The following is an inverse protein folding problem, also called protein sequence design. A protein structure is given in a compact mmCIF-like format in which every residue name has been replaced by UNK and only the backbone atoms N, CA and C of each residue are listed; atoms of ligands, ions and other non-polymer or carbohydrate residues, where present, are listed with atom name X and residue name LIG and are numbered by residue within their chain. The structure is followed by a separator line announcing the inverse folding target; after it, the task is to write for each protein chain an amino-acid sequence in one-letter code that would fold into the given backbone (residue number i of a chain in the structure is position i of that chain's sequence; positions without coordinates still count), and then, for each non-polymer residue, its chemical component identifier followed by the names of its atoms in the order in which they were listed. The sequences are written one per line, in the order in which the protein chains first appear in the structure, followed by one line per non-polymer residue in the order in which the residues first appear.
data_IF_170283516073
#
_entry.id   IF_170283516073
#
_cell.length_a   1.000
_cell.length_b   1.000
_cell.length_c   1.000
_cell.angle_alpha   90.00
_cell.angle_beta   90.00
_cell.angle_gamma   90.00
#
_symmetry.space_group_name_H-M   'P 1'
#
loop_
_entity.id
_entity.type
_entity.pdbx_description
1 polymer ?
#
# COMPACT_ATOMS: atom_id res chain seq x y z
N UNK A 1 -7.91 -12.85 -4.63
CA UNK A 1 -6.65 -11.74 -4.92
C UNK A 1 -6.33 -10.57 -4.66
N UNK A 2 -5.84 -9.64 -3.71
CA UNK A 2 -6.20 -8.65 -3.85
C UNK A 2 -4.63 -7.65 -4.07
N UNK A 3 -4.50 -6.66 -4.88
CA UNK A 3 -3.46 -6.32 -5.57
C UNK A 3 -2.96 -4.54 -4.12
N UNK A 4 -1.65 -5.29 -3.60
CA UNK A 4 -1.08 -4.47 -2.64
C UNK A 4 0.32 -3.82 -3.28
N UNK A 5 -0.03 -2.25 -3.62
CA UNK A 5 0.78 -1.57 -3.98
C UNK A 5 1.92 -1.34 -2.98
N UNK A 6 3.02 -1.53 -2.45
CA UNK A 6 3.41 -1.63 -1.35
C UNK A 6 4.92 0.10 -1.51
N UNK A 7 4.66 0.70 -0.93
CA UNK A 7 5.56 1.88 -1.15
C UNK A 7 6.92 1.42 0.18
N UNK A 8 8.56 1.82 -0.33
CA UNK A 8 9.63 1.81 0.72
C UNK A 8 9.95 2.83 0.95
N UNK A 9 10.18 2.58 2.21
CA UNK A 9 10.97 3.80 2.56
C UNK A 9 12.05 4.63 1.39
N UNK A 10 12.49 3.81 0.62
CA UNK A 10 13.64 4.11 -0.52
C UNK A 10 13.11 4.76 -1.54
N UNK A 11 11.45 4.87 -1.06
CA UNK A 11 11.00 5.31 -2.49
C UNK A 11 10.67 4.34 -3.21
N UNK A 12 11.41 3.30 -3.52
CA UNK A 12 10.87 2.33 -4.38
C UNK A 12 9.24 1.75 -4.01
N UNK A 13 8.46 1.92 -5.40
CA UNK A 13 7.17 1.28 -5.75
C UNK A 13 6.99 -0.19 -5.78
N UNK A 14 6.51 -1.31 -5.65
CA UNK A 14 5.93 -2.38 -5.84
C UNK A 14 4.40 -2.79 -5.91
N UNK A 15 4.06 -3.74 -7.01
CA UNK A 15 2.77 -3.85 -6.52
C UNK A 15 2.83 -5.56 -6.65
N UNK A 16 2.69 -6.28 -5.87
CA UNK A 16 2.24 -7.10 -4.78
C UNK A 16 0.80 -8.11 -5.00
N UNK A 17 0.54 -9.15 -5.70
CA UNK A 17 -0.63 -10.02 -5.34
C UNK A 17 -0.39 -10.96 -4.51
N UNK A 18 -1.55 -10.38 -3.43
CA UNK A 18 -1.21 -10.95 -2.15
C UNK A 18 -3.38 -11.71 -1.65
N UNK A 19 -3.45 -12.43 -1.02
CA UNK A 19 -4.43 -12.55 -0.09
C UNK A 19 -4.67 -11.51 1.00
N UNK A 20 -4.05 -11.07 1.44
CA UNK A 20 -4.07 -10.21 2.48
C UNK A 20 -2.71 -9.94 3.01
N UNK A 21 -3.05 -8.83 3.98
CA UNK A 21 -1.64 -7.96 4.49
C UNK A 21 -0.69 -9.01 5.28
N UNK A 22 -1.02 -10.02 5.53
CA UNK A 22 -0.58 -11.19 6.59
C UNK A 22 0.35 -12.15 5.42
N UNK A 23 -0.65 -12.56 4.76
CA UNK A 23 0.39 -13.10 3.57
C UNK A 23 1.03 -12.45 2.38
N UNK A 24 1.58 -11.04 2.47
CA UNK A 24 2.01 -9.77 2.09
C UNK A 24 3.22 -10.23 2.96
N UNK A 25 3.27 -10.01 4.35
CA UNK A 25 4.20 -10.38 4.98
C UNK A 25 4.94 -11.40 5.20
N UNK A 26 4.23 -12.48 5.28
CA UNK A 26 4.71 -14.08 4.86
C UNK A 26 6.00 -14.15 3.44
N UNK A 27 5.05 -13.66 2.66
CA UNK A 27 5.80 -14.03 1.21
C UNK A 27 7.14 -13.57 1.07
N UNK A 28 6.72 -12.06 1.21
CA UNK A 28 7.88 -10.81 1.01
C UNK A 28 9.15 -10.64 2.18
N UNK A 29 8.13 -10.81 3.21
CA UNK A 29 9.16 -10.11 4.17
C UNK A 29 9.41 -11.12 5.49
N UNK A 30 9.31 -12.83 5.12
CA UNK A 30 9.87 -14.04 5.77
C UNK A 30 8.74 -14.01 6.99
N UNK A 31 7.82 -13.20 6.74
CA UNK A 31 7.13 -13.08 8.22
C UNK A 31 6.90 -12.23 9.30
N UNK A 32 8.53 -11.67 9.07
CA UNK A 32 8.96 -10.47 9.91
C UNK A 32 8.21 -8.56 9.78
N UNK A 33 7.09 -8.96 10.52
CA UNK A 33 6.71 -7.58 10.91
C UNK A 33 7.86 -6.06 11.04
N UNK A 34 8.31 -6.71 11.73
CA UNK A 34 10.03 -5.27 12.28
C UNK A 34 10.53 -5.24 11.04
N UNK A 35 11.08 -5.98 9.75
CA UNK A 35 11.52 -5.83 9.03
C UNK A 35 10.60 -5.28 7.70
N UNK A 36 9.31 -5.60 7.79
CA UNK A 36 8.70 -4.59 7.17
C UNK A 36 8.15 -3.52 7.72
N UNK A 37 7.91 -3.45 8.84
CA UNK A 37 7.92 -1.83 9.19
C UNK A 37 9.17 -0.89 9.20
N UNK A 38 9.92 -1.22 9.05
CA UNK A 38 11.46 -0.78 8.58
C UNK A 38 11.85 -0.62 7.29
N UNK A 39 11.42 -1.28 6.51
CA UNK A 39 11.58 -1.51 4.95
C UNK A 39 10.12 -0.46 4.05
N UNK A 40 9.19 -0.63 4.86
CA UNK A 40 7.75 -0.12 4.25
C UNK A 40 7.50 0.93 4.66
N UNK A 41 7.40 2.59 3.94
CA UNK A 41 6.65 3.35 4.23
C UNK A 41 4.90 3.01 4.23
N UNK A 42 4.38 2.89 3.17
CA UNK A 42 3.29 2.62 3.38
C UNK A 42 2.46 1.67 2.21
N UNK A 43 1.31 0.96 2.26
CA UNK A 43 1.24 0.23 1.33
C UNK A 43 -0.35 0.59 1.13
N UNK A 44 -0.93 0.88 -0.28
CA UNK A 44 -2.21 0.94 -0.67
C UNK A 44 -2.78 -0.56 -1.35
N UNK A 45 -4.45 -0.66 -1.41
CA UNK A 45 -5.19 -1.74 -2.03
C UNK A 45 -6.31 -1.04 -2.46
N UNK A 46 -6.70 -1.45 -3.59
CA UNK A 46 -8.09 -1.48 -3.79
C UNK A 46 -9.14 -2.40 -3.71
N UNK A 47 -10.04 -2.10 -3.12
CA UNK A 47 -11.76 -2.71 -3.01
C UNK A 47 -12.43 -2.09 -3.56
N UNK A 48 -12.98 -2.50 -4.55
CA UNK A 48 -14.32 -2.18 -5.12
C UNK A 48 -14.08 -0.94 -5.79
N UNK A 49 -14.73 0.42 -5.71
CA UNK A 49 -14.75 1.97 -5.95
C UNK A 49 -13.91 2.61 -4.85
N UNK A 50 -13.11 1.98 -3.63
CA UNK A 50 -12.48 2.35 -2.93
C UNK A 50 -10.44 2.29 -2.69
N UNK A 51 -10.00 3.32 -2.48
CA UNK A 51 -8.67 2.79 -2.38
C UNK A 51 -7.97 3.69 -1.04
N UNK A 52 -7.74 2.18 -0.43
CA UNK A 52 -7.26 2.24 1.50
C UNK A 52 -5.71 2.53 0.50
N UNK A 53 -5.41 3.43 1.70
CA UNK A 53 -3.76 3.94 2.04
C UNK A 53 -3.37 3.96 3.69
N UNK A 54 -2.69 2.35 4.20
CA UNK A 54 -1.96 2.31 5.38
C UNK A 54 -0.87 3.02 5.45
N UNK A 55 -0.49 3.97 6.59
CA UNK A 55 0.74 4.59 6.68
C UNK A 55 1.49 3.16 7.57
N UNK A 56 2.03 2.65 7.21
CA UNK A 56 3.19 1.62 7.96
C UNK A 56 3.85 2.33 8.71
N UNK A 57 4.28 2.99 9.48
CA UNK A 57 5.03 4.23 10.80
C UNK A 57 3.90 4.73 11.46
N UNK A 58 2.72 4.93 11.30
CA UNK A 58 2.00 5.62 11.82
C UNK A 58 0.48 4.54 12.21
N UNK A 59 0.65 3.12 11.61
CA UNK A 59 -0.08 2.47 11.65
C UNK A 59 -1.57 2.93 11.33
N UNK A 60 -1.97 4.25 10.58
CA UNK A 60 -3.25 4.72 10.36
C UNK A 60 -3.74 4.44 8.93
N UNK A 61 -4.92 4.20 8.76
CA UNK A 61 -5.63 3.70 7.61
C UNK A 61 -6.49 4.44 6.89
N UNK A 62 -6.01 5.25 5.84
CA UNK A 62 -6.97 6.32 5.11
C UNK A 62 -8.01 5.35 4.00
N UNK A 63 -9.05 5.67 3.61
CA UNK A 63 -9.88 5.47 2.89
C UNK A 63 -10.15 6.38 1.87
N UNK A 64 -10.18 6.37 0.15
CA UNK A 64 -10.47 7.61 -0.51
C UNK A 64 -11.61 7.24 -1.93
N UNK A 65 -12.69 7.65 -1.58
CA UNK A 65 -13.53 6.86 -3.23
C UNK A 65 -12.94 7.66 -4.16
N UNK A 66 -12.48 6.32 -5.21
CA UNK A 66 -11.74 6.52 -6.44
C UNK A 66 -13.17 6.92 -7.15
N UNK A 67 -13.42 8.43 -7.35
CA UNK A 67 -14.53 8.39 -8.42
C UNK A 67 -13.87 8.65 -9.79
N UNK A 68 -14.61 7.58 -11.11
CA UNK A 68 -14.41 7.47 -11.90
C UNK A 68 -13.67 8.52 -13.09
N UNK A 69 -13.70 9.96 -12.38
CA UNK A 69 -13.15 10.82 -13.31
C UNK A 69 -11.76 11.42 -12.58
N UNK A 70 -11.69 10.94 -11.38
CA UNK A 70 -10.33 11.75 -10.52
C UNK A 70 -9.18 10.70 -11.10
N UNK A 71 -8.01 11.47 -11.61
CA UNK A 71 -6.78 11.10 -12.10
C UNK A 71 -6.38 10.69 -10.74
N UNK A 72 -6.27 9.58 -10.37
CA UNK A 72 -5.53 9.39 -8.92
C UNK A 72 -4.74 10.12 -8.48
N UNK A 73 -5.61 11.11 -7.86
CA UNK A 73 -4.90 12.75 -7.37
C UNK A 73 -4.10 12.43 -5.82
N UNK A 74 -3.34 12.68 -6.64
CA UNK A 74 -2.06 12.42 -5.27
C UNK A 74 -0.81 12.37 -5.27
N UNK A 75 -0.27 11.63 -6.42
CA UNK A 75 0.71 10.84 -7.31
C UNK A 75 1.64 11.73 -8.27
N UNK A 76 0.90 12.54 -8.88
CA UNK A 76 1.16 12.91 -10.46
C UNK A 76 0.88 14.91 -10.20
N UNK A 77 1.32 15.62 -9.01
CA UNK A 77 1.90 17.12 -9.35
C UNK A 77 2.75 17.46 -8.17
N UNK A 78 4.04 17.09 -8.27
CA UNK A 78 5.24 18.25 -7.50
C UNK A 78 5.88 18.54 -8.51
N UNK A 79 5.48 19.59 -9.51
CA UNK A 79 6.45 20.51 -10.16
C UNK A 79 5.90 22.10 -9.96
#
# INVERSE_FOLDING_TARGET
MQYYNVILKTGERGRLACEDRTNLILKYFNGDEDLFKSRVKAITWTDKSLLYSENIDTGSISKEELDQNSPMVGWMNTQ
#
